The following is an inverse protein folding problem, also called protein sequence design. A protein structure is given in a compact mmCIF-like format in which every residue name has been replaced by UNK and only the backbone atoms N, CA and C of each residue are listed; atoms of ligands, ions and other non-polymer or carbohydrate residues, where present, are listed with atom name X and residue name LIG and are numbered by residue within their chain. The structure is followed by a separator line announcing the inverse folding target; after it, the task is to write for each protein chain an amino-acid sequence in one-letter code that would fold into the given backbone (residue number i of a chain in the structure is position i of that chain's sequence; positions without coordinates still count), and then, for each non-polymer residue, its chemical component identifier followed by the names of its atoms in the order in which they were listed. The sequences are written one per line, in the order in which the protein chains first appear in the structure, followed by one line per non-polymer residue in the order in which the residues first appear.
data_IF_998539905303
#
_entry.id   IF_998539905303
#
_cell.length_a   1.000
_cell.length_b   1.000
_cell.length_c   1.000
_cell.angle_alpha   90.00
_cell.angle_beta   90.00
_cell.angle_gamma   90.00
#
_symmetry.space_group_name_H-M   'P 1'
#
loop_
_entity.id
_entity.type
_entity.pdbx_description
1 polymer ?
#
# COMPACT_ATOMS: atom_id res chain seq x y z
N UNK A 1 -36.26 57.40 2.68
CA UNK A 1 -37.15 56.47 1.71
C UNK A 1 -37.90 57.07 0.90
N UNK A 2 -37.41 56.69 -0.46
CA UNK A 2 -37.29 56.48 -2.04
C UNK A 2 -37.62 55.33 -2.74
N UNK A 3 -38.69 54.81 -2.24
CA UNK A 3 -39.33 53.58 -3.22
C UNK A 3 -40.22 53.82 -3.57
N UNK A 4 -40.68 53.86 -4.48
CA UNK A 4 -41.93 53.95 -5.27
C UNK A 4 -42.55 55.25 -6.12
N UNK A 5 -42.87 54.51 -7.41
CA UNK A 5 -43.60 55.05 -8.44
C UNK A 5 -43.01 56.41 -9.13
N UNK A 6 -42.81 56.30 -9.96
CA UNK A 6 -43.64 57.47 -11.38
C UNK A 6 -42.63 58.59 -12.39
N UNK A 7 -40.83 58.54 -11.53
CA UNK A 7 -40.06 59.35 -12.14
C UNK A 7 -39.56 57.88 -13.37
N UNK A 8 -39.13 58.69 -14.52
CA UNK A 8 -37.96 57.71 -14.56
C UNK A 8 -36.85 57.80 -14.53
N UNK A 9 -35.96 56.61 -13.68
CA UNK A 9 -35.12 56.63 -13.54
C UNK A 9 -33.91 57.71 -14.10
N UNK A 10 -33.11 58.60 -13.25
CA UNK A 10 -31.58 59.43 -14.08
C UNK A 10 -30.89 58.20 -14.13
N UNK A 11 -30.54 58.13 -15.09
CA UNK A 11 -29.25 57.80 -15.88
C UNK A 11 -28.13 57.19 -14.94
N UNK A 12 -27.59 58.10 -14.25
CA UNK A 12 -27.13 58.05 -12.86
C UNK A 12 -27.32 56.88 -12.05
N UNK A 13 -28.99 57.07 -11.45
CA UNK A 13 -29.08 56.15 -10.38
C UNK A 13 -29.17 54.61 -11.41
N UNK A 14 -29.92 54.72 -12.34
CA UNK A 14 -29.67 53.46 -13.30
C UNK A 14 -28.31 52.93 -12.75
N UNK A 15 -27.28 53.52 -13.42
CA UNK A 15 -26.12 52.86 -13.06
C UNK A 15 -25.36 52.46 -11.99
N UNK A 16 -25.91 53.35 -10.64
CA UNK A 16 -25.57 52.86 -9.71
C UNK A 16 -26.55 51.36 -8.78
N UNK A 17 -27.78 51.32 -9.49
CA UNK A 17 -28.46 49.78 -9.11
C UNK A 17 -28.02 48.85 -10.45
N UNK A 18 -27.81 49.19 -11.41
CA UNK A 18 -27.00 48.25 -12.19
C UNK A 18 -25.84 47.48 -11.69
N UNK A 19 -24.47 48.44 -11.30
CA UNK A 19 -23.23 48.17 -10.37
C UNK A 19 -23.68 47.00 -9.17
N UNK A 20 -24.62 47.68 -8.31
CA UNK A 20 -25.18 46.58 -7.09
C UNK A 20 -25.36 45.83 -7.83
N UNK A 21 -26.40 45.10 -8.59
CA UNK A 21 -26.82 43.97 -9.35
C UNK A 21 -25.60 43.01 -9.98
N UNK A 22 -24.96 43.99 -10.14
CA UNK A 22 -23.70 43.16 -10.93
C UNK A 22 -22.73 42.39 -9.74
N UNK A 23 -22.60 43.27 -8.60
CA UNK A 23 -22.10 42.92 -7.73
C UNK A 23 -22.38 41.75 -7.17
N UNK A 24 -23.35 41.71 -6.76
CA UNK A 24 -24.84 40.92 -6.11
C UNK A 24 -24.70 39.36 -7.19
N UNK A 25 -25.09 39.55 -8.42
CA UNK A 25 -24.65 38.31 -9.44
C UNK A 25 -23.27 38.00 -8.99
N UNK A 26 -22.13 38.67 -8.98
CA UNK A 26 -20.64 37.99 -9.03
C UNK A 26 -20.91 37.25 -7.54
N UNK A 27 -21.09 37.52 -6.52
CA UNK A 27 -21.14 37.26 -5.27
C UNK A 27 -21.98 36.01 -5.18
N UNK A 28 -23.27 35.93 -6.02
CA UNK A 28 -23.66 34.63 -5.75
C UNK A 28 -23.16 33.35 -7.42
N UNK A 29 -22.68 33.97 -8.15
CA UNK A 29 -21.46 32.78 -9.03
C UNK A 29 -20.48 32.10 -8.13
N UNK A 30 -19.99 33.28 -7.37
CA UNK A 30 -19.05 32.63 -6.21
C UNK A 30 -19.14 32.24 -5.09
N UNK A 31 -20.68 32.06 -4.66
CA UNK A 31 -20.83 31.10 -3.94
C UNK A 31 -21.82 29.63 -4.21
N UNK A 32 -22.09 29.79 -5.54
CA UNK A 32 -22.56 28.73 -6.16
C UNK A 32 -21.39 27.74 -6.66
N UNK A 33 -20.46 28.86 -6.77
CA UNK A 33 -19.50 27.58 -7.55
C UNK A 33 -18.37 27.18 -6.10
N UNK A 34 -18.40 28.15 -4.62
CA UNK A 34 -17.90 26.92 -3.71
C UNK A 34 -18.68 26.10 -3.30
N UNK A 35 -20.34 25.83 -3.38
CA UNK A 35 -21.13 25.17 -2.96
C UNK A 35 -20.94 23.86 -3.66
N UNK A 36 -20.69 24.33 -4.96
CA UNK A 36 -20.39 22.67 -5.94
C UNK A 36 -19.55 22.32 -5.78
N UNK A 37 -17.85 23.17 -5.26
CA UNK A 37 -16.73 22.38 -5.24
C UNK A 37 -16.89 21.56 -3.93
N UNK A 38 -17.55 21.85 -3.11
CA UNK A 38 -18.05 21.39 -1.69
C UNK A 38 -18.75 20.29 -2.11
N UNK A 39 -19.96 19.81 -2.76
CA UNK A 39 -20.01 19.02 -2.72
C UNK A 39 -20.01 17.77 -3.93
N UNK A 40 -18.80 18.52 -5.06
CA UNK A 40 -18.24 17.39 -6.01
C UNK A 40 -17.02 17.20 -4.56
N UNK A 41 -16.53 17.46 -3.83
CA UNK A 41 -15.66 16.77 -2.60
C UNK A 41 -16.40 15.80 -1.73
N UNK A 42 -17.94 15.94 -1.55
CA UNK A 42 -18.77 15.09 -1.45
C UNK A 42 -19.09 13.86 -2.05
N UNK A 43 -19.00 14.02 -2.69
CA UNK A 43 -19.18 12.74 -3.90
C UNK A 43 -18.18 12.11 -4.13
N UNK A 44 -17.12 12.68 -4.10
CA UNK A 44 -16.02 11.74 -4.14
C UNK A 44 -15.63 10.56 -3.02
N UNK A 45 -16.68 11.16 -2.05
CA UNK A 45 -16.39 10.00 -0.92
C UNK A 45 -18.05 9.15 -1.46
N UNK A 46 -17.37 8.19 -2.48
CA UNK A 46 -18.48 7.03 -2.78
C UNK A 46 -18.74 5.97 -1.59
N UNK A 47 -19.96 5.63 -1.53
CA UNK A 47 -19.96 4.76 -0.50
C UNK A 47 -18.88 3.73 -0.21
N UNK A 48 -18.89 3.00 -1.66
CA UNK A 48 -18.22 1.45 -1.46
C UNK A 48 -16.74 2.23 -1.16
N UNK A 49 -16.12 3.37 -2.07
CA UNK A 49 -14.87 4.03 -1.42
C UNK A 49 -14.29 3.51 0.48
N UNK A 50 -15.63 4.62 0.89
CA UNK A 50 -15.52 4.13 2.55
C UNK A 50 -15.80 2.83 3.04
N UNK A 51 -16.78 2.00 2.44
CA UNK A 51 -16.42 0.04 2.52
C UNK A 51 -15.23 -0.31 2.35
N UNK A 52 -14.22 -0.08 1.58
CA UNK A 52 -13.21 -0.22 1.40
C UNK A 52 -12.23 -0.32 2.67
N UNK A 53 -12.16 1.13 2.61
CA UNK A 53 -11.49 0.99 3.91
C UNK A 53 -11.77 0.77 4.88
N UNK A 54 -13.06 0.70 5.52
CA UNK A 54 -13.22 -0.13 6.66
C UNK A 54 -12.91 -1.49 6.56
N UNK A 55 -12.96 -2.08 5.25
CA UNK A 55 -12.27 -3.47 5.33
C UNK A 55 -11.27 -3.47 5.75
N UNK A 56 -10.15 -2.54 5.04
CA UNK A 56 -8.68 -2.51 4.97
C UNK A 56 -8.49 -2.34 6.91
N UNK A 57 -9.28 -1.66 7.66
CA UNK A 57 -9.28 -1.24 8.56
C UNK A 57 -9.37 -2.98 9.60
N UNK A 58 -10.80 -3.49 9.56
CA UNK A 58 -10.80 -4.71 10.09
C UNK A 58 -9.66 -5.59 9.73
N UNK A 59 -9.10 -5.53 8.54
CA UNK A 59 -7.95 -6.66 8.27
C UNK A 59 -6.60 -6.41 9.39
N UNK A 60 -6.17 -4.86 9.28
CA UNK A 60 -5.51 -4.31 9.79
C UNK A 60 -5.75 -4.86 11.43
N UNK A 61 -7.23 -4.84 11.75
CA UNK A 61 -6.72 -5.05 13.49
C UNK A 61 -7.02 -6.79 13.73
N UNK A 62 -7.33 -6.88 12.82
CA UNK A 62 -7.32 -8.87 12.67
C UNK A 62 -5.89 -8.90 13.14
N UNK A 63 -5.05 -8.55 11.75
CA UNK A 63 -3.59 -9.09 11.87
C UNK A 63 -3.07 -8.73 13.07
N UNK A 64 -3.36 -7.60 13.43
CA UNK A 64 -2.38 -6.68 14.86
C UNK A 64 -2.93 -7.86 16.44
N UNK A 65 -4.05 -8.32 16.27
CA UNK A 65 -4.70 -9.21 16.74
C UNK A 65 -4.06 -10.47 17.06
N UNK A 66 -3.93 -10.75 15.78
CA UNK A 66 -3.13 -12.55 15.65
C UNK A 66 -2.02 -11.82 15.90
N UNK A 67 -1.02 -11.12 15.87
CA UNK A 67 0.42 -11.18 16.38
C UNK A 67 0.57 -10.91 17.81
N UNK A 68 -0.31 -10.34 18.33
CA UNK A 68 -0.30 -10.38 19.90
C UNK A 68 -0.80 -11.57 20.82
N UNK A 69 -1.68 -12.54 19.90
CA UNK A 69 -2.19 -13.79 20.45
C UNK A 69 -1.18 -14.71 20.02
N UNK A 70 -0.28 -15.01 18.72
CA UNK A 70 0.63 -15.75 18.02
C UNK A 70 2.12 -15.34 18.77
N UNK A 71 2.40 -13.93 19.26
CA UNK A 71 3.40 -13.21 20.00
C UNK A 71 4.93 -13.00 18.85
N UNK A 72 5.65 -12.05 19.37
CA UNK A 72 6.53 -11.82 17.96
C UNK A 72 7.77 -12.88 17.43
N UNK A 73 7.42 -14.09 17.96
CA UNK A 73 8.58 -15.28 17.34
C UNK A 73 7.72 -16.41 16.45
N UNK A 74 6.52 -16.12 16.73
CA UNK A 74 5.47 -16.97 15.62
C UNK A 74 5.41 -16.39 14.34
N UNK A 75 6.42 -17.04 13.18
CA UNK A 75 6.70 -17.12 12.31
C UNK A 75 5.39 -18.53 11.56
N UNK A 76 4.96 -17.62 10.93
CA UNK A 76 3.62 -18.46 10.30
C UNK A 76 3.72 -18.53 8.73
N UNK A 77 4.44 -19.84 8.53
CA UNK A 77 4.88 -20.73 6.94
C UNK A 77 3.67 -21.50 6.63
N UNK A 78 2.91 -20.33 5.87
CA UNK A 78 1.63 -20.90 5.14
C UNK A 78 2.31 -22.07 4.19
N UNK A 79 3.28 -21.93 3.69
CA UNK A 79 3.29 -23.26 2.56
C UNK A 79 3.79 -24.86 3.62
N UNK A 80 4.23 -24.17 4.69
CA UNK A 80 4.44 -25.68 5.60
C UNK A 80 4.19 -25.50 6.68
N UNK A 81 3.18 -25.77 7.19
CA UNK A 81 2.56 -25.64 8.95
C UNK A 81 2.92 -26.31 9.68
N UNK A 82 3.63 -27.70 9.44
CA UNK A 82 4.07 -28.66 10.01
C UNK A 82 5.82 -28.82 9.81
N UNK A 83 6.70 -28.02 9.41
CA UNK A 83 7.90 -28.15 9.24
C UNK A 83 8.25 -29.30 8.66
N UNK A 84 7.09 -30.24 7.97
CA UNK A 84 7.81 -31.35 7.30
C UNK A 84 8.56 -31.42 5.75
N UNK A 85 8.55 -30.10 4.97
CA UNK A 85 9.69 -30.08 4.38
C UNK A 85 11.21 -30.09 4.88
N UNK A 86 10.99 -29.35 5.41
CA UNK A 86 12.81 -28.82 6.38
C UNK A 86 12.88 -29.73 7.44
N UNK A 87 12.11 -30.78 7.80
CA UNK A 87 12.27 -32.12 8.52
C UNK A 87 12.99 -33.13 7.08
N UNK A 88 12.06 -33.60 6.12
CA UNK A 88 12.48 -34.82 4.92
C UNK A 88 13.53 -33.89 4.44
N UNK A 89 13.88 -32.85 3.93
CA UNK A 89 15.32 -32.48 3.70
C UNK A 89 16.19 -32.46 4.51
N UNK A 90 16.31 -32.40 5.53
CA UNK A 90 17.57 -32.74 6.61
C UNK A 90 17.87 -34.33 6.79
N UNK A 91 16.68 -34.97 6.66
CA UNK A 91 16.86 -36.64 6.95
C UNK A 91 17.37 -37.15 5.30
N UNK A 92 16.90 -36.02 4.23
CA UNK A 92 17.87 -36.64 2.88
C UNK A 92 19.45 -36.51 3.23
N UNK A 93 19.69 -35.31 3.55
CA UNK A 93 20.98 -34.95 4.04
C UNK A 93 21.65 -35.73 4.85
N UNK A 94 20.85 -36.67 6.01
CA UNK A 94 21.84 -37.33 6.86
C UNK A 94 21.72 -38.67 6.10
N UNK A 95 20.93 -39.16 5.43
CA UNK A 95 21.26 -40.20 4.71
C UNK A 95 22.24 -40.49 3.73
N UNK A 96 22.60 -39.01 3.01
CA UNK A 96 23.22 -38.90 2.19
C UNK A 96 25.00 -39.12 2.47
N UNK A 97 24.67 -37.96 4.42
CA UNK A 97 26.37 -37.36 4.67
C UNK A 97 26.78 -39.66 5.20
N UNK A 98 26.01 -39.79 5.88
CA UNK A 98 26.19 -41.45 6.52
C UNK A 98 27.10 -42.33 5.36
N UNK A 99 26.60 -42.18 4.42
CA UNK A 99 26.63 -43.02 3.08
C UNK A 99 28.32 -42.97 2.67
N UNK A 100 29.20 -41.52 3.01
CA UNK A 100 29.82 -41.14 2.63
C UNK A 100 31.25 -41.57 3.35
N UNK A 101 31.56 -41.89 4.38
CA UNK A 101 32.59 -42.52 4.87
C UNK A 101 33.79 -43.23 4.26
N UNK A 102 34.37 -42.40 3.16
CA UNK A 102 35.82 -43.03 3.13
C UNK A 102 36.58 -41.84 2.18
N UNK A 103 37.97 -42.20 2.52
CA UNK A 103 38.43 -40.61 2.32
C UNK A 103 39.46 -40.57 1.55
N UNK A 104 39.67 -40.03 0.11
CA UNK A 104 40.51 -39.87 -0.44
C UNK A 104 40.34 -38.61 -1.76
N UNK A 105 41.52 -37.71 -1.88
CA UNK A 105 42.14 -36.34 -2.12
C UNK A 105 41.89 -36.12 -4.21
N UNK A 106 41.51 -34.90 -3.84
CA UNK A 106 41.79 -34.19 -5.07
C UNK A 106 42.13 -34.46 -6.45
N UNK A 107 42.08 -33.90 -7.72
CA UNK A 107 41.38 -32.52 -7.86
C UNK A 107 40.65 -32.91 -9.56
N UNK A 108 40.03 -32.27 -10.08
CA UNK A 108 39.40 -31.10 -11.19
C UNK A 108 38.54 -32.27 -12.15
N UNK A 109 37.91 -31.26 -13.31
CA UNK A 109 36.93 -31.63 -14.14
C UNK A 109 35.60 -32.51 -13.72
N UNK A 110 34.56 -31.35 -14.17
CA UNK A 110 33.18 -31.21 -14.38
C UNK A 110 32.86 -32.66 -14.62
N UNK A 111 31.51 -33.70 -14.13
CA UNK A 111 31.00 -34.20 -15.19
C UNK A 111 29.46 -33.91 -14.94
N UNK A 112 28.34 -34.84 -15.90
CA UNK A 112 27.06 -34.75 -16.01
C UNK A 112 26.13 -35.40 -14.90
N UNK A 113 24.69 -35.24 -14.72
CA UNK A 113 24.52 -35.62 -13.55
C UNK A 113 24.47 -37.44 -12.90
N UNK A 114 25.03 -37.88 -12.13
CA UNK A 114 25.08 -39.23 -11.46
C UNK A 114 24.54 -39.13 -10.22
N UNK A 115 22.49 -39.75 -10.37
CA UNK A 115 22.67 -40.56 -9.28
C UNK A 115 22.23 -39.39 -7.92
N UNK A 116 23.28 -39.01 -7.29
CA UNK A 116 23.22 -38.48 -5.88
C UNK A 116 24.44 -37.51 -5.63
N UNK A 117 24.47 -36.20 -6.38
CA UNK A 117 24.84 -35.02 -6.14
C UNK A 117 24.17 -33.43 -5.28
N UNK A 118 24.38 -33.75 -4.32
CA UNK A 118 23.65 -32.67 -3.51
C UNK A 118 24.04 -31.47 -4.02
N UNK A 119 23.38 -30.32 -4.73
CA UNK A 119 24.42 -28.75 -4.86
C UNK A 119 23.67 -28.04 -4.55
N UNK A 120 24.10 -27.46 -3.41
CA UNK A 120 23.53 -25.91 -3.28
C UNK A 120 23.92 -24.79 -3.81
N UNK A 121 22.92 -24.30 -4.22
CA UNK A 121 22.71 -23.19 -4.65
C UNK A 121 22.43 -21.56 -4.18
N UNK A 122 23.53 -20.57 -3.26
CA UNK A 122 23.11 -19.59 -2.59
C UNK A 122 23.50 -18.43 -3.77
N UNK A 123 22.38 -17.89 -3.79
CA UNK A 123 22.15 -16.49 -4.55
C UNK A 123 22.06 -15.25 -3.57
N UNK A 124 23.04 -14.61 -3.32
CA UNK A 124 22.74 -13.70 -2.46
C UNK A 124 23.07 -12.37 -3.16
N UNK A 125 22.85 -10.96 -2.33
CA UNK A 125 22.98 -9.54 -3.67
C UNK A 125 23.56 -8.93 -2.19
N UNK A 126 24.83 -8.95 -1.87
CA UNK A 126 25.39 -8.16 -0.45
C UNK A 126 25.28 -6.76 -0.32
N UNK A 127 25.53 -6.07 -1.83
CA UNK A 127 25.20 -4.60 -2.02
C UNK A 127 24.52 -4.04 -1.36
N UNK A 128 23.15 -4.65 -1.81
CA UNK A 128 21.67 -4.28 -1.75
C UNK A 128 21.29 -4.27 -0.33
N UNK A 129 21.54 -5.31 0.42
CA UNK A 129 21.47 -5.47 2.31
C UNK A 129 22.77 -4.05 2.97
N UNK A 130 23.91 -4.09 2.41
CA UNK A 130 24.48 -3.31 3.11
C UNK A 130 24.40 -1.80 2.83
N UNK A 131 23.48 -1.86 1.40
CA UNK A 131 22.99 -0.16 1.36
C UNK A 131 21.68 -0.59 2.48
N UNK A 132 20.85 -0.70 2.91
CA UNK A 132 19.45 -0.83 3.58
C UNK A 132 19.99 -0.69 5.11
N UNK A 133 21.03 -1.32 5.05
CA UNK A 133 21.44 -1.54 6.66
C UNK A 133 22.01 0.12 6.89
N UNK A 134 23.26 0.26 6.23
CA UNK A 134 23.81 1.75 6.43
C UNK A 134 22.94 3.00 5.89
N UNK A 135 21.23 2.88 5.02
CA UNK A 135 20.65 3.76 4.70
C UNK A 135 19.68 4.12 5.95
N UNK A 136 19.56 2.95 6.84
CA UNK A 136 18.63 3.12 8.50
C UNK A 136 19.44 3.74 9.33
N UNK A 137 20.84 4.44 9.46
CA UNK A 137 22.03 5.36 10.06
C UNK A 137 21.01 6.81 10.37
#
# INVERSE_FOLDING_TARGET
LGEGLGAKETPQQRYQRLQQKVQELVREVEQIQSTVKESAAEEELTPMALARQVEGLKQQLVSSHLENLLGPAAAVDFADPDGALAKHLLQQLEVMTCSKEAPEKSPAKAPAPTGDTVTFELYWRPEQDQFAQSAKV
#
